data_IF_573601241891
#
_entry.id   IF_573601241891
#
_cell.length_a   1.000
_cell.length_b   1.000
_cell.length_c   1.000
_cell.angle_alpha   90.00
_cell.angle_beta   90.00
_cell.angle_gamma   90.00
#
_symmetry.space_group_name_H-M   'P 1'
#
loop_
_entity.id
_entity.type
_entity.pdbx_description
1 polymer ?
#
# COMPACT_ATOMS: atom_id res chain seq x y z
N UNK A 1 6.68 13.40 22.27
CA UNK A 1 6.83 11.93 21.47
C UNK A 1 8.43 11.93 21.50
N UNK A 2 9.05 10.24 21.28
CA UNK A 2 10.15 9.97 21.89
C UNK A 2 11.27 9.84 20.23
N UNK A 3 12.35 9.76 19.92
CA UNK A 3 13.01 9.86 18.59
C UNK A 3 12.39 7.78 18.23
N UNK A 4 12.20 7.25 19.38
CA UNK A 4 11.63 5.92 19.07
C UNK A 4 10.42 5.48 18.08
N UNK A 5 9.56 6.34 18.91
CA UNK A 5 8.04 6.63 18.14
C UNK A 5 7.87 6.99 16.58
N UNK A 6 9.33 8.35 16.55
CA UNK A 6 9.24 8.28 15.13
C UNK A 6 9.93 7.33 14.32
N UNK A 7 11.11 6.32 14.80
CA UNK A 7 11.69 5.83 13.94
C UNK A 7 10.31 4.54 13.54
N UNK A 8 9.92 4.10 14.45
CA UNK A 8 8.77 2.93 14.64
C UNK A 8 7.79 3.60 13.34
N UNK A 9 7.41 4.81 13.35
CA UNK A 9 6.69 5.05 12.59
C UNK A 9 6.51 5.16 10.95
N UNK A 10 8.45 5.78 10.97
CA UNK A 10 8.96 5.49 9.41
C UNK A 10 9.24 3.76 8.84
N UNK A 11 9.84 3.14 9.86
CA UNK A 11 9.96 1.83 9.29
C UNK A 11 8.27 1.04 9.03
N UNK A 12 7.05 1.27 10.02
CA UNK A 12 5.81 0.73 9.82
C UNK A 12 5.43 1.58 8.42
N UNK A 13 5.57 2.73 8.09
CA UNK A 13 4.99 3.34 6.93
C UNK A 13 5.20 3.21 6.00
N UNK A 14 7.07 2.55 5.67
CA UNK A 14 7.55 2.19 4.39
C UNK A 14 7.30 0.54 4.62
N UNK A 15 6.71 -0.11 5.10
CA UNK A 15 6.35 -1.54 5.44
C UNK A 15 5.33 -1.78 4.57
N UNK A 16 4.39 -0.01 5.60
CA UNK A 16 2.68 -0.37 4.61
C UNK A 16 2.77 0.15 3.27
N UNK A 17 3.47 0.95 3.02
CA UNK A 17 3.51 1.47 1.81
C UNK A 17 3.88 0.30 0.51
N UNK A 18 5.07 -0.41 0.94
CA UNK A 18 5.45 -1.45 0.01
C UNK A 18 4.66 -2.47 -0.05
N UNK A 19 3.59 -2.95 1.29
CA UNK A 19 2.89 -4.01 1.30
C UNK A 19 1.65 -3.53 0.49
N UNK A 20 0.85 -1.96 0.67
CA UNK A 20 0.41 -1.90 -0.31
C UNK A 20 0.33 -1.36 -1.80
N UNK A 21 1.34 -1.30 -2.36
CA UNK A 21 2.10 -1.11 -3.12
C UNK A 21 1.73 -2.76 -4.11
N UNK A 22 2.49 -4.16 -3.20
CA UNK A 22 2.41 -4.92 -3.57
C UNK A 22 0.84 -5.61 -3.97
N UNK A 23 -0.07 -5.25 -3.17
CA UNK A 23 -1.49 -5.83 -3.40
C UNK A 23 -2.43 -4.97 -4.49
N UNK A 24 -1.60 -3.97 -5.01
CA UNK A 24 -2.46 -2.84 -6.35
C UNK A 24 -1.30 -3.74 -7.18
N UNK A 25 0.06 -4.07 -6.89
CA UNK A 25 0.43 -4.61 -8.46
C UNK A 25 -0.05 -5.53 -8.63
N UNK A 26 -0.73 -6.42 -7.16
CA UNK A 26 -1.29 -7.96 -7.93
C UNK A 26 -2.57 -7.77 -8.56
N UNK A 27 -3.10 -6.94 -8.40
CA UNK A 27 -5.09 -6.40 -8.86
C UNK A 27 -4.64 -6.46 -10.28
N UNK A 28 -3.44 -5.23 -10.60
CA UNK A 28 -3.21 -5.27 -11.62
C UNK A 28 -2.96 -6.19 -12.81
N UNK A 29 -1.62 -7.24 -12.03
CA UNK A 29 -1.28 -8.36 -12.71
C UNK A 29 -1.88 -9.38 -13.28
N UNK A 30 -2.65 -10.42 -11.89
CA UNK A 30 -3.78 -11.12 -12.25
C UNK A 30 -4.80 -10.32 -12.33
N UNK A 31 -5.56 -9.47 -11.71
CA UNK A 31 -6.70 -9.31 -11.69
C UNK A 31 -7.26 -8.84 -13.30
N UNK A 32 -6.12 -8.34 -14.13
CA UNK A 32 -6.25 -7.18 -14.99
C UNK A 32 -5.62 -7.96 -16.20
N UNK A 33 -4.31 -7.97 -16.32
CA UNK A 33 -3.59 -8.77 -16.99
C UNK A 33 -3.16 -9.78 -17.51
N UNK A 34 -3.39 -10.99 -16.35
CA UNK A 34 -3.48 -12.43 -16.71
C UNK A 34 -5.24 -12.78 -17.48
N UNK A 35 -6.25 -11.96 -17.02
CA UNK A 35 -7.56 -12.24 -17.46
C UNK A 35 -7.87 -11.76 -18.77
N UNK A 36 -6.88 -10.68 -19.54
CA UNK A 36 -7.03 -10.08 -20.33
C UNK A 36 -7.79 -11.10 -21.76
N UNK A 37 -8.78 -10.68 -21.97
CA UNK A 37 -8.96 -11.88 -23.19
C UNK A 37 -10.05 -12.84 -22.71
N UNK A 38 -10.44 -12.84 -21.62
CA UNK A 38 -10.90 -14.25 -20.96
C UNK A 38 -12.39 -13.88 -20.88
N UNK A 39 -13.77 -14.54 -21.30
CA UNK A 39 -14.63 -14.55 -21.62
C UNK A 39 -15.45 -14.29 -20.28
N UNK A 40 -14.76 -15.09 -19.25
CA UNK A 40 -14.99 -14.67 -17.62
C UNK A 40 -14.17 -13.62 -16.70
N UNK A 41 -14.67 -12.46 -16.50
CA UNK A 41 -14.08 -11.47 -15.81
C UNK A 41 -14.52 -11.13 -14.23
N UNK A 42 -15.62 -12.03 -13.78
CA UNK A 42 -15.98 -12.30 -12.49
C UNK A 42 -14.56 -12.25 -11.64
N UNK A 43 -13.91 -12.63 -11.60
CA UNK A 43 -12.42 -12.97 -11.04
C UNK A 43 -11.92 -11.43 -10.87
N UNK A 44 -12.13 -10.66 -11.94
CA UNK A 44 -11.56 -9.00 -11.47
C UNK A 44 -12.36 -8.65 -10.18
N UNK A 45 -13.89 -8.78 -10.10
CA UNK A 45 -14.31 -8.02 -9.32
C UNK A 45 -13.94 -8.90 -7.48
N UNK A 46 -13.49 -10.37 -7.90
CA UNK A 46 -13.23 -10.79 -6.52
C UNK A 46 -11.75 -10.06 -5.73
N UNK A 47 -11.00 -9.58 -6.87
CA UNK A 47 -9.74 -9.11 -6.68
C UNK A 47 -10.19 -7.69 -6.14
N UNK A 48 -11.13 -6.87 -6.37
CA UNK A 48 -11.12 -5.26 -6.05
C UNK A 48 -10.68 -5.13 -4.44
N UNK A 49 -11.47 -6.10 -3.57
CA UNK A 49 -11.28 -5.95 -2.09
C UNK A 49 -9.46 -5.75 -1.68
N UNK A 50 -8.76 -6.88 -2.41
CA UNK A 50 -7.39 -6.62 -2.51
C UNK A 50 -6.86 -4.79 -3.30
N UNK A 51 -7.46 -5.09 -4.30
CA UNK A 51 -7.38 -3.31 -4.53
C UNK A 51 -7.24 -2.34 -3.99
N UNK A 52 -8.08 -2.48 -2.90
CA UNK A 52 -8.57 -1.31 -2.15
C UNK A 52 -7.89 -1.64 -0.87
N UNK A 53 -7.88 -2.79 -0.18
CA UNK A 53 -6.70 -2.68 0.63
C UNK A 53 -5.31 -2.05 0.33
N UNK A 54 -4.70 -2.51 -1.04
CA UNK A 54 -3.66 -1.97 -1.20
C UNK A 54 -3.60 -0.12 -1.44
N UNK A 55 -4.56 -0.02 -1.65
CA UNK A 55 -4.42 1.76 -2.27
C UNK A 55 -4.77 1.95 -0.74
N UNK A 56 -5.13 1.61 0.54
CA UNK A 56 -5.44 2.49 1.46
C UNK A 56 -4.02 2.14 2.69
N UNK A 57 -3.38 0.90 2.13
CA UNK A 57 -2.35 0.28 2.87
C UNK A 57 -1.07 1.60 2.96
N UNK A 58 -1.46 1.94 1.12
CA UNK A 58 -0.29 2.62 0.51
C UNK A 58 -0.49 4.34 1.13
N UNK A 59 -1.73 4.45 0.41
CA UNK A 59 -2.25 6.06 1.13
C UNK A 59 -1.50 5.91 2.74
N UNK A 60 -1.82 5.72 3.73
CA UNK A 60 -1.57 5.44 4.62
C UNK A 60 -0.20 5.48 5.35
N UNK A 61 0.69 4.42 4.64
CA UNK A 61 1.83 4.30 4.90
C UNK A 61 2.36 5.64 4.14
N UNK A 62 2.23 6.44 3.02
CA UNK A 62 2.94 7.23 2.60
C UNK A 62 2.83 8.63 4.20
N UNK A 63 1.14 8.74 4.46
CA UNK A 63 1.19 9.98 4.81
C UNK A 63 2.06 9.21 6.31
N UNK A 64 2.27 7.96 6.57
CA UNK A 64 2.99 7.61 7.97
C UNK A 64 4.54 7.95 7.90
N UNK A 65 5.01 7.79 6.70
CA UNK A 65 6.12 7.75 6.36
C UNK A 65 6.64 9.92 6.49
N UNK A 66 5.98 10.16 5.70
CA UNK A 66 5.73 12.04 5.19
C UNK A 66 5.52 12.69 6.82
N UNK A 67 4.91 12.34 7.83
CA UNK A 67 4.82 12.61 9.21
C UNK A 67 5.62 12.16 9.79
N UNK A 68 6.88 11.13 10.08
CA UNK A 68 7.68 10.98 10.37
C UNK A 68 8.60 11.42 10.03
N UNK A 69 9.34 11.60 9.12
CA UNK A 69 10.23 12.16 8.70
C UNK A 69 10.32 13.36 8.65
N UNK A 70 8.84 14.51 8.48
CA UNK A 70 8.70 16.13 8.70
C UNK A 70 9.36 16.07 10.63
N UNK A 71 9.01 15.47 10.97
CA UNK A 71 9.38 15.09 12.72
C UNK A 71 10.73 14.91 13.13
N UNK A 72 11.23 13.95 12.11
CA UNK A 72 12.79 14.21 12.20
C UNK A 72 13.67 14.97 12.20
N UNK A 73 13.14 15.69 10.86
CA UNK A 73 14.13 16.94 10.23
C UNK A 73 14.10 18.04 11.32
N UNK A 74 12.79 18.70 12.01
CA UNK A 74 12.29 19.42 12.95
C UNK A 74 12.88 19.00 14.12
N UNK A 75 13.55 17.77 14.64
CA UNK A 75 13.90 17.31 15.99
C UNK A 75 15.51 17.59 16.00
#
# INVERSE_FOLDING_TARGET
MGKLVTWLGLLGGILLSVTGAGFVILYVTEGIIARMGEPDQSLLFWYLPILFIGIFALMFGLALVRWAWTRMNNS
#
